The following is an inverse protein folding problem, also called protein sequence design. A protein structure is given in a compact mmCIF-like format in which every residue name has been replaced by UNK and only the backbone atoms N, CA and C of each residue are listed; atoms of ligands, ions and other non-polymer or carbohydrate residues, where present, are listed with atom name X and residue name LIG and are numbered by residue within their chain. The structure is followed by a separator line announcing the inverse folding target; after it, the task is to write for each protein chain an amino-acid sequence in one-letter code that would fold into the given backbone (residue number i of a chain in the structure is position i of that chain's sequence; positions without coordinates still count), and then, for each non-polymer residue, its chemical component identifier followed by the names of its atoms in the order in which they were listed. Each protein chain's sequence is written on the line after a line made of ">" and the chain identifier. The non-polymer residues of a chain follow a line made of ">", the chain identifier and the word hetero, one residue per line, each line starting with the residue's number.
data_IF_020322554196
#
_entry.id   IF_020322554196
#
_cell.length_a   1.000
_cell.length_b   1.000
_cell.length_c   1.000
_cell.angle_alpha   90.00
_cell.angle_beta   90.00
_cell.angle_gamma   90.00
#
_symmetry.space_group_name_H-M   'P 1'
#
loop_
_entity.id
_entity.type
_entity.pdbx_description
1 polymer ?
#
# COMPACT_ATOMS: atom_id res chain seq x y z
N UNK A 1 -21.17 14.74 15.48
CA UNK A 1 -20.63 14.02 13.83
C UNK A 1 -19.40 14.15 13.72
N UNK A 2 -18.49 12.50 13.18
CA UNK A 2 -17.21 12.79 12.70
C UNK A 2 -17.09 12.14 11.73
N UNK A 3 -16.04 12.87 11.43
CA UNK A 3 -15.47 12.63 9.69
C UNK A 3 -15.19 11.48 9.55
N UNK A 4 -15.18 10.75 8.21
CA UNK A 4 -14.60 9.17 7.84
C UNK A 4 -13.37 9.51 8.54
N UNK A 5 -12.77 8.21 9.17
CA UNK A 5 -11.18 8.25 9.10
C UNK A 5 -10.75 6.80 9.21
N UNK A 6 -9.56 6.59 8.84
CA UNK A 6 -8.89 5.55 8.33
C UNK A 6 -7.28 5.43 8.79
N UNK A 7 -7.35 4.08 9.76
CA UNK A 7 -5.49 4.23 9.93
C UNK A 7 -4.89 2.88 8.92
N UNK A 8 -4.22 3.73 8.99
CA UNK A 8 -3.24 2.70 7.72
C UNK A 8 -2.31 1.76 8.22
N UNK A 9 -1.57 0.62 7.54
CA UNK A 9 -0.96 -0.15 8.80
C UNK A 9 0.36 -0.05 9.27
N UNK A 10 0.33 1.86 8.69
CA UNK A 10 1.79 2.51 9.32
C UNK A 10 1.38 3.12 10.38
N UNK A 11 0.24 3.37 11.05
CA UNK A 11 -0.11 3.48 12.43
C UNK A 11 -0.52 4.90 12.09
N UNK A 12 -0.59 5.58 10.45
CA UNK A 12 -1.16 7.10 10.51
C UNK A 12 -2.26 6.94 9.58
N UNK A 13 -3.16 7.89 10.70
CA UNK A 13 -4.85 8.46 10.94
C UNK A 13 -5.09 9.54 9.35
N UNK A 14 -5.77 8.80 8.73
CA UNK A 14 -6.32 9.82 7.28
C UNK A 14 -7.61 10.12 7.44
N UNK A 15 -8.09 10.90 7.08
CA UNK A 15 -9.21 11.75 7.42
C UNK A 15 -9.85 12.07 5.60
N UNK A 16 -11.05 11.84 5.09
CA UNK A 16 -11.64 12.19 4.16
C UNK A 16 -11.85 13.58 4.05
N UNK A 17 -11.58 13.96 2.76
CA UNK A 17 -12.14 15.49 2.90
C UNK A 17 -12.83 15.58 1.64
N UNK A 18 -13.20 16.31 1.45
CA UNK A 18 -14.29 16.45 -0.15
C UNK A 18 -13.47 18.37 -0.32
N UNK A 19 -13.34 18.05 -1.59
CA UNK A 19 -12.73 19.29 -2.26
C UNK A 19 -13.59 19.54 -3.68
N UNK A 20 -13.14 21.03 -4.33
CA UNK A 20 -14.15 20.68 -5.55
C UNK A 20 -12.97 20.96 -6.75
N UNK A 21 -12.80 20.50 -7.86
CA UNK A 21 -11.93 20.37 -8.78
C UNK A 21 -11.78 21.92 -9.52
N UNK A 22 -10.81 22.34 -10.54
CA UNK A 22 -11.33 23.58 -10.86
C UNK A 22 -12.56 23.63 -12.25
N UNK A 23 -13.37 22.28 -12.32
CA UNK A 23 -14.00 22.47 -13.49
C UNK A 23 -15.25 22.07 -12.34
N UNK A 24 -15.62 22.30 -11.42
CA UNK A 24 -16.40 22.45 -10.49
C UNK A 24 -16.99 20.76 -9.43
N UNK A 25 -16.49 19.97 -10.21
CA UNK A 25 -16.48 18.72 -9.71
C UNK A 25 -16.50 17.96 -8.34
N UNK A 26 -16.95 16.91 -7.17
CA UNK A 26 -16.71 16.94 -6.43
C UNK A 26 -15.22 16.15 -6.05
N UNK A 27 -14.47 16.01 -5.49
CA UNK A 27 -12.95 15.51 -5.35
C UNK A 27 -13.06 14.86 -4.18
N UNK A 28 -12.75 14.02 -3.83
CA UNK A 28 -12.60 13.23 -2.64
C UNK A 28 -10.96 13.04 -2.33
N UNK A 29 -10.82 13.27 -1.21
CA UNK A 29 -8.72 12.75 -1.15
C UNK A 29 -9.14 12.45 0.48
N UNK A 30 -8.11 11.49 0.75
CA UNK A 30 -7.72 11.52 1.61
C UNK A 30 -6.10 12.11 2.11
N UNK A 31 -6.15 12.94 3.59
CA UNK A 31 -5.35 13.85 3.96
C UNK A 31 -5.29 13.12 5.35
N UNK A 32 -3.74 13.63 5.65
CA UNK A 32 -3.20 13.55 7.55
C UNK A 32 -3.87 14.80 8.22
N UNK A 33 -4.42 15.67 7.54
CA UNK A 33 -4.95 17.17 8.21
C UNK A 33 -6.24 16.79 7.50
N UNK A 34 -7.42 17.25 8.28
CA UNK A 34 -8.28 17.95 7.83
C UNK A 34 -8.29 19.00 6.84
N UNK A 35 -8.58 18.85 5.81
CA UNK A 35 -8.27 20.32 4.81
C UNK A 35 -9.90 19.83 3.67
N UNK A 36 -10.31 20.87 4.11
CA UNK A 36 -11.59 21.33 3.27
C UNK A 36 -13.16 20.66 3.70
N UNK A 37 -13.62 20.18 3.08
CA UNK A 37 -15.19 19.85 4.07
C UNK A 37 -14.80 18.42 4.31
N UNK A 38 -15.22 18.05 5.60
CA UNK A 38 -15.18 15.96 6.05
C UNK A 38 -16.24 15.44 6.16
N UNK A 39 -16.26 14.39 4.92
CA UNK A 39 -17.05 13.64 4.95
C UNK A 39 -17.13 12.57 5.64
N UNK A 40 -18.51 12.10 6.36
CA UNK A 40 -18.68 11.12 6.80
C UNK A 40 -19.37 10.16 6.60
N UNK A 41 -19.20 9.87 4.86
CA UNK A 41 -19.18 8.44 4.34
C UNK A 41 -18.55 8.24 3.05
N UNK A 42 -18.33 6.95 2.64
CA UNK A 42 -17.95 6.75 1.60
C UNK A 42 -19.02 7.15 0.35
N UNK A 43 -18.19 7.38 -1.15
CA UNK A 43 -19.19 7.80 -1.84
C UNK A 43 -19.47 6.80 -2.41
N UNK A 44 -20.59 6.30 -2.99
CA UNK A 44 -21.10 5.25 -3.92
C UNK A 44 -20.38 5.14 -4.88
N UNK A 45 -19.82 3.72 -5.30
CA UNK A 45 -19.06 2.72 -6.28
C UNK A 45 -17.63 3.50 -6.11
N UNK A 46 -16.87 3.92 -4.53
CA UNK A 46 -15.87 3.94 -3.97
C UNK A 46 -15.62 2.77 -3.04
N UNK A 47 -14.21 2.70 -3.32
CA UNK A 47 -13.77 1.77 -2.05
C UNK A 47 -12.39 2.76 -1.61
N UNK A 48 -12.02 2.12 -0.34
CA UNK A 48 -10.30 2.59 0.51
C UNK A 48 -9.52 1.69 -0.39
N UNK A 49 -8.77 1.85 -0.84
CA UNK A 49 -7.32 1.67 -1.21
C UNK A 49 -5.89 2.13 -0.33
N UNK A 50 -4.97 1.04 -0.02
CA UNK A 50 -3.79 1.68 0.66
C UNK A 50 -3.03 0.81 -0.40
N UNK A 51 -2.43 1.89 -0.95
CA UNK A 51 -0.93 1.51 -1.07
C UNK A 51 0.94 0.67 -0.37
N UNK A 52 1.17 0.32 -1.48
CA UNK A 52 2.57 -0.58 -0.51
C UNK A 52 2.99 0.83 0.74
N UNK A 53 3.19 1.49 0.07
CA UNK A 53 3.65 2.69 1.01
C UNK A 53 3.16 3.38 2.42
N UNK A 54 1.99 2.99 2.28
CA UNK A 54 1.01 3.68 3.62
C UNK A 54 -0.08 4.36 2.87
N UNK A 55 0.27 5.12 1.52
CA UNK A 55 -0.91 6.45 1.08
C UNK A 55 -1.82 5.26 0.76
N UNK A 56 -3.25 6.12 1.63
CA UNK A 56 -4.73 5.71 1.49
C UNK A 56 -5.00 6.45 0.14
N UNK A 57 -5.82 5.82 -0.65
CA UNK A 57 -6.36 6.28 -1.54
C UNK A 57 -8.13 6.32 -1.90
N UNK A 58 -8.96 7.27 -2.20
CA UNK A 58 -9.83 6.86 -2.91
C UNK A 58 -9.86 5.80 -3.97
N UNK A 59 -10.66 4.78 -4.14
CA UNK A 59 -10.60 4.06 -5.59
C UNK A 59 -12.35 3.93 -6.32
N UNK A 60 -12.52 3.48 -7.23
CA UNK A 60 -13.36 3.24 -8.07
C UNK A 60 -13.80 1.88 -7.61
N UNK A 61 -14.76 1.51 -7.18
CA UNK A 61 -15.18 -0.26 -6.96
C UNK A 61 -14.87 -0.61 -8.37
N UNK A 62 -14.57 -2.18 -8.14
CA UNK A 62 -14.78 -2.61 -9.23
C UNK A 62 -14.57 -3.90 -8.99
N UNK A 63 -14.80 -5.35 -9.75
CA UNK A 63 -14.85 -6.26 -9.32
C UNK A 63 -13.29 -7.22 -9.39
N UNK A 64 -13.31 -7.92 -8.04
CA UNK A 64 -11.85 -8.66 -8.45
C UNK A 64 -12.41 -10.02 -8.79
N UNK A 65 -11.36 -9.74 -10.11
CA UNK A 65 -11.84 -10.98 -11.10
C UNK A 65 -11.03 -12.20 -10.84
N UNK A 66 -9.78 -11.72 -9.51
CA UNK A 66 -8.88 -12.89 -9.76
C UNK A 66 -9.25 -13.78 -8.38
N UNK A 67 -9.56 -15.08 -8.21
CA UNK A 67 -9.96 -16.03 -7.48
C UNK A 67 -9.24 -16.51 -5.97
N UNK A 68 -9.28 -16.19 -4.80
CA UNK A 68 -8.40 -16.70 -3.97
C UNK A 68 -7.91 -17.74 -4.02
N UNK A 69 -7.96 -18.66 -5.03
CA UNK A 69 -7.46 -19.70 -4.87
C UNK A 69 -6.25 -19.48 -5.75
N UNK A 70 -6.36 -18.34 -6.94
CA UNK A 70 -4.96 -17.96 -7.64
C UNK A 70 -4.29 -17.40 -6.56
N UNK A 71 -4.70 -16.28 -5.41
CA UNK A 71 -4.05 -15.93 -4.97
C UNK A 71 -3.33 -16.68 -3.45
N UNK A 72 -3.41 -17.96 -3.37
CA UNK A 72 -3.03 -18.78 -2.52
C UNK A 72 -2.02 -19.92 -3.20
N UNK A 73 -2.30 -20.11 -5.03
CA UNK A 73 -1.16 -20.62 -5.29
C UNK A 73 0.13 -20.26 -5.79
N UNK A 74 -0.27 -18.48 -5.63
CA UNK A 74 0.94 -17.78 -5.77
C UNK A 74 2.02 -17.39 -4.69
N UNK A 75 0.74 -17.27 -3.34
CA UNK A 75 1.39 -17.35 -1.97
C UNK A 75 2.14 -18.59 -1.68
N UNK A 76 1.69 -19.89 -1.95
CA UNK A 76 2.65 -20.96 -1.74
C UNK A 76 3.83 -21.33 -2.16
N UNK A 77 3.63 -20.72 -3.94
CA UNK A 77 5.07 -20.77 -4.64
C UNK A 77 5.90 -19.51 -3.92
N UNK A 78 5.62 -18.61 -3.74
CA UNK A 78 6.37 -17.79 -2.86
C UNK A 78 6.95 -18.08 -1.85
N UNK A 79 6.54 -18.92 -0.91
CA UNK A 79 6.62 -19.37 0.52
C UNK A 79 8.02 -20.71 0.02
N UNK A 80 8.05 -21.02 -0.90
CA UNK A 80 8.89 -22.05 -1.56
C UNK A 80 9.96 -21.84 -2.08
N UNK A 81 10.13 -20.22 -2.09
CA UNK A 81 11.22 -19.61 -2.80
C UNK A 81 12.29 -19.40 -1.84
N UNK A 82 13.38 -19.41 -2.17
CA UNK A 82 14.80 -19.29 -1.44
C UNK A 82 14.68 -17.66 -0.58
N UNK A 83 14.58 -16.68 -1.18
CA UNK A 83 14.22 -15.41 -1.18
C UNK A 83 12.65 -15.10 -0.79
N UNK A 84 11.35 -15.76 -0.35
CA UNK A 84 10.19 -15.96 -0.11
C UNK A 84 10.00 -14.79 0.62
N UNK A 85 10.78 -14.18 1.82
CA UNK A 85 10.70 -12.76 2.84
C UNK A 85 10.93 -11.57 1.55
N UNK A 86 11.54 -11.90 0.90
CA UNK A 86 11.85 -10.53 -0.31
C UNK A 86 10.58 -10.07 -0.54
N UNK A 87 9.55 -11.06 -1.14
CA UNK A 87 8.35 -10.37 -1.54
C UNK A 87 7.38 -10.31 -0.64
N UNK A 88 6.27 -9.76 -1.39
CA UNK A 88 5.34 -9.25 -0.91
C UNK A 88 3.88 -8.86 -2.38
N UNK A 89 3.00 -9.79 -1.75
CA UNK A 89 1.75 -9.91 -2.56
C UNK A 89 0.88 -9.07 -2.27
N UNK A 90 0.40 -8.35 -3.05
CA UNK A 90 -0.82 -7.24 -3.79
C UNK A 90 -1.90 -7.74 -4.53
N UNK A 91 -3.20 -8.05 -4.24
CA UNK A 91 -4.13 -8.06 -5.41
C UNK A 91 -4.95 -6.94 -5.90
N UNK A 92 -4.67 -6.54 -6.82
CA UNK A 92 -5.30 -5.24 -7.44
C UNK A 92 -6.64 -5.76 -8.90
N UNK A 93 -7.80 -6.10 -8.42
CA UNK A 93 -8.66 -6.15 -9.62
C UNK A 93 -8.16 -7.44 -10.66
N UNK A 94 -7.76 -7.40 -11.63
CA UNK A 94 -7.44 -8.49 -12.05
C UNK A 94 -5.99 -8.85 -12.73
N UNK A 95 -5.27 -8.07 -11.96
CA UNK A 95 -3.90 -8.64 -11.67
C UNK A 95 -2.88 -8.77 -10.29
N UNK A 96 -2.19 -9.93 -10.01
CA UNK A 96 -1.47 -10.26 -8.67
C UNK A 96 -0.52 -9.01 -8.99
N UNK A 97 0.39 -8.43 -7.91
CA UNK A 97 1.58 -7.58 -7.89
C UNK A 97 2.10 -7.99 -6.99
N UNK A 98 3.50 -9.06 -7.07
CA UNK A 98 4.49 -9.40 -6.67
C UNK A 98 5.42 -7.83 -6.51
N UNK A 99 6.05 -7.33 -5.27
CA UNK A 99 6.79 -6.50 -4.86
C UNK A 99 8.01 -7.24 -4.29
N UNK A 100 9.38 -7.08 -5.08
CA UNK A 100 10.63 -7.47 -4.37
C UNK A 100 11.00 -6.49 -3.53
N UNK A 101 11.56 -6.96 -2.20
CA UNK A 101 12.51 -5.77 -1.55
C UNK A 101 13.88 -5.54 -2.14
N UNK A 102 13.96 -4.70 -3.14
CA UNK A 102 15.46 -4.59 -3.71
C UNK A 102 16.28 -3.77 -2.81
N UNK A 103 17.38 -4.17 -1.71
CA UNK A 103 17.50 -3.53 -0.80
C UNK A 103 18.57 -4.23 0.53
N UNK A 104 19.90 -4.34 0.82
CA UNK A 104 20.24 -4.78 1.36
C UNK A 104 19.59 -5.79 2.53
N UNK A 105 20.18 -7.46 2.45
CA UNK A 105 19.18 -8.06 3.39
C UNK A 105 19.24 -7.79 4.83
N UNK A 106 18.60 -8.03 5.81
CA UNK A 106 18.55 -7.83 7.11
C UNK A 106 19.83 -8.34 7.94
N UNK A 107 20.11 -9.58 7.46
CA UNK A 107 21.59 -10.12 7.82
C UNK A 107 22.66 -8.81 7.37
N UNK A 108 22.78 -8.18 6.58
CA UNK A 108 23.89 -7.54 5.50
C UNK A 108 23.48 -5.98 6.46
N UNK A 109 22.21 -6.09 6.94
CA UNK A 109 22.31 -4.53 7.47
C UNK A 109 22.39 -4.81 9.24
N UNK A 110 22.29 -6.15 9.30
CA UNK A 110 22.25 -6.23 11.07
C UNK A 110 23.75 -6.40 10.99
N UNK A 111 24.36 -7.00 10.21
CA UNK A 111 26.27 -6.79 10.64
C UNK A 111 26.69 -5.34 10.49
N UNK A 112 26.03 -4.65 9.48
CA UNK A 112 26.73 -3.36 9.90
C UNK A 112 25.91 -2.44 11.03
N UNK A 113 24.66 -2.48 11.13
CA UNK A 113 24.20 -2.17 12.64
C UNK A 113 25.55 -2.41 14.07
N UNK A 114 25.20 -3.92 14.05
CA UNK A 114 26.20 -4.56 15.12
C UNK A 114 27.57 -3.47 15.37
N UNK A 115 28.21 -3.98 13.94
CA UNK A 115 29.27 -2.98 13.99
C UNK A 115 29.22 -1.52 14.48
N UNK A 116 28.28 -0.91 13.81
CA UNK A 116 28.22 0.53 14.50
C UNK A 116 27.61 0.72 15.64
N UNK A 117 27.46 -0.62 16.77
CA UNK A 117 27.14 0.25 18.07
C UNK A 117 25.82 0.21 18.57
N UNK A 118 24.86 0.01 16.99
CA UNK A 118 23.13 0.74 17.13
C UNK A 118 22.19 -0.66 17.68
N UNK A 119 21.73 -0.82 19.15
CA UNK A 119 21.02 -1.49 19.83
C UNK A 119 19.52 -1.35 19.28
N UNK A 120 18.93 -0.53 18.52
CA UNK A 120 17.59 0.11 18.74
C UNK A 120 17.31 0.80 16.87
N UNK A 121 16.46 -0.03 16.09
CA UNK A 121 16.34 0.86 15.27
C UNK A 121 14.97 1.43 14.90
N UNK A 122 14.85 2.67 15.11
CA UNK A 122 13.44 3.47 15.44
C UNK A 122 13.25 3.81 13.83
N UNK A 123 11.76 3.34 13.72
CA UNK A 123 11.03 3.42 12.76
C UNK A 123 11.02 4.67 11.40
N UNK A 124 12.31 4.55 10.81
CA UNK A 124 12.07 6.03 10.02
C UNK A 124 10.68 6.82 9.74
N UNK A 125 9.83 7.85 10.52
CA UNK A 125 9.09 8.78 10.44
C UNK A 125 9.70 9.58 9.74
N UNK A 126 9.63 9.80 8.60
CA UNK A 126 8.85 10.86 7.19
C UNK A 126 10.66 11.00 6.59
N UNK A 127 9.83 10.99 5.28
CA UNK A 127 10.85 12.25 4.38
C UNK A 127 11.29 11.62 3.63
N UNK A 128 11.07 10.39 2.34
CA UNK A 128 11.25 10.59 1.01
C UNK A 128 9.92 9.76 0.19
N UNK A 129 8.88 10.86 0.12
CA UNK A 129 8.05 10.54 -1.05
C UNK A 129 9.20 11.04 -2.61
N UNK A 130 9.19 9.97 -2.92
CA UNK A 130 9.73 9.62 -4.93
C UNK A 130 10.62 8.52 -4.70
N UNK A 131 10.44 7.33 -4.54
CA UNK A 131 10.95 6.21 -5.08
C UNK A 131 10.33 5.27 -5.84
N UNK A 132 10.32 5.17 -7.46
CA UNK A 132 9.64 4.15 -7.38
C UNK A 132 10.44 3.25 -8.26
N UNK A 133 10.47 1.86 -7.04
CA UNK A 133 11.46 0.93 -7.73
C UNK A 133 10.77 0.00 -8.30
N UNK A 134 10.90 -0.13 -9.47
CA UNK A 134 10.41 -1.67 -10.29
C UNK A 134 9.46 -2.65 -10.05
N UNK A 135 8.53 -2.12 -10.51
CA UNK A 135 7.11 -2.93 -11.01
C UNK A 135 7.92 -4.27 -11.98
N UNK A 136 8.00 -5.34 -11.55
CA UNK A 136 7.99 -5.98 -12.49
C UNK A 136 6.19 -6.82 -12.49
N UNK A 137 5.66 -6.48 -13.25
CA UNK A 137 4.38 -7.16 -13.92
C UNK A 137 4.19 -8.21 -14.48
N UNK A 138 4.17 -9.28 -13.91
CA UNK A 138 4.15 -10.80 -14.57
C UNK A 138 2.88 -11.15 -14.93
N UNK A 139 2.75 -10.23 -16.13
CA UNK A 139 1.76 -11.00 -17.20
C UNK A 139 0.96 -12.71 -17.12
N UNK A 140 0.46 -12.50 -16.21
CA UNK A 140 -0.58 -14.17 -16.25
C UNK A 140 -1.11 -14.18 -17.27
N UNK A 141 -0.69 -15.40 -18.26
CA UNK A 141 -1.46 -16.00 -18.98
C UNK A 141 -2.11 -16.90 -18.69
N UNK A 142 -3.64 -17.25 -18.17
CA UNK A 142 -4.04 -18.28 -17.44
C UNK A 142 -3.73 -19.29 -18.06
N UNK A 143 -4.12 -20.37 -16.80
CA UNK A 143 -3.97 -21.53 -16.90
C UNK A 143 -5.41 -22.54 -17.82
#
# INVERSE_FOLDING_TARGET
>A
MAPLTYTNRKGFTYFLNRGVTKTGKPRYTFAREPKGEPVEQLPDGYEIEESINGIVSLIKARPQLILPEEVAAVEAALKKHPKGRKYRVAVKSDKIIIYEATGPDIESISKILGSAGIQSVIPLQKGCDKIRPNCTLLNWRGI
#
